data_IF_523275852899
#
_entry.id   IF_523275852899
#
_cell.length_a   1.000
_cell.length_b   1.000
_cell.length_c   1.000
_cell.angle_alpha   90.00
_cell.angle_beta   90.00
_cell.angle_gamma   90.00
#
_symmetry.space_group_name_H-M   'P 1'
#
loop_
_entity.id
_entity.type
_entity.pdbx_description
1 polymer ?
#
# COMPACT_ATOMS: atom_id res chain seq x y z
N UNK A 1 -18.70 -12.83 -15.11
CA UNK A 1 -16.71 -13.35 -15.39
C UNK A 1 -17.09 -14.12 -13.50
N UNK A 2 -16.40 -15.22 -14.34
CA UNK A 2 -15.52 -15.93 -12.64
C UNK A 2 -14.86 -15.16 -12.03
N UNK A 3 -14.34 -15.20 -10.80
CA UNK A 3 -13.57 -14.92 -9.78
C UNK A 3 -12.28 -15.19 -10.02
N UNK A 4 -11.12 -14.85 -10.72
CA UNK A 4 -9.97 -14.73 -10.85
C UNK A 4 -9.88 -16.35 -9.85
N UNK A 5 -8.99 -16.85 -9.81
CA UNK A 5 -7.65 -18.22 -8.83
C UNK A 5 -7.69 -17.25 -7.71
N UNK A 6 -7.01 -16.30 -7.89
CA UNK A 6 -6.38 -15.47 -6.96
C UNK A 6 -7.44 -14.58 -5.88
N UNK A 7 -8.67 -14.38 -6.50
CA UNK A 7 -10.06 -13.81 -5.88
C UNK A 7 -10.74 -15.08 -5.09
N UNK A 8 -10.37 -16.72 -5.22
CA UNK A 8 -10.62 -17.31 -4.22
C UNK A 8 -9.85 -18.41 -3.00
N UNK A 9 -8.69 -17.28 -3.27
CA UNK A 9 -7.94 -17.59 -2.34
C UNK A 9 -7.59 -16.57 -0.99
N UNK A 10 -7.99 -15.40 -0.73
CA UNK A 10 -8.54 -14.74 0.24
C UNK A 10 -10.18 -14.68 0.54
N UNK A 11 -11.07 -14.40 1.60
CA UNK A 11 -11.78 -14.10 1.42
C UNK A 11 -12.71 -12.37 2.01
N UNK A 12 -13.54 -12.58 0.69
CA UNK A 12 -13.57 -11.34 0.28
C UNK A 12 -15.06 -10.90 0.61
N UNK A 13 -15.85 -11.65 1.09
CA UNK A 13 -17.52 -11.50 1.17
C UNK A 13 -17.69 -11.00 2.61
N UNK A 14 -18.74 -10.34 2.31
CA UNK A 14 -19.75 -9.81 3.82
C UNK A 14 -20.02 -11.01 4.88
N UNK A 15 -19.64 -11.23 5.50
CA UNK A 15 -20.57 -12.13 6.73
C UNK A 15 -22.07 -11.89 7.03
N UNK A 16 -22.91 -11.83 6.27
CA UNK A 16 -24.52 -11.87 6.64
C UNK A 16 -25.01 -10.77 6.46
N UNK A 17 -25.99 -10.02 6.87
CA UNK A 17 -27.28 -9.47 7.30
C UNK A 17 -27.31 -9.66 8.76
N UNK A 18 -26.91 -10.67 9.56
CA UNK A 18 -27.14 -10.50 10.61
C UNK A 18 -26.76 -10.72 11.87
N UNK A 19 -25.37 -10.35 11.47
CA UNK A 19 -24.12 -9.97 12.36
C UNK A 19 -24.25 -8.30 12.56
N UNK A 20 -24.21 -8.24 13.72
CA UNK A 20 -24.36 -6.60 14.17
C UNK A 20 -23.18 -5.89 13.97
N UNK A 21 -22.13 -6.44 13.31
CA UNK A 21 -20.66 -6.17 12.85
C UNK A 21 -20.30 -6.30 11.79
N UNK A 22 -19.27 -5.97 11.56
CA UNK A 22 -18.02 -6.46 10.00
C UNK A 22 -16.94 -6.75 10.68
N UNK A 23 -16.38 -8.12 10.60
CA UNK A 23 -15.55 -8.54 11.28
C UNK A 23 -13.84 -7.63 10.49
N UNK A 24 -13.13 -7.61 11.51
CA UNK A 24 -11.67 -6.96 10.99
C UNK A 24 -10.29 -7.43 10.21
N UNK A 25 -10.71 -8.56 10.85
CA UNK A 25 -9.76 -9.73 9.95
C UNK A 25 -10.45 -11.43 9.58
N UNK A 26 -10.08 -11.74 8.55
CA UNK A 26 -10.52 -12.52 7.85
C UNK A 26 -8.93 -13.57 7.78
N UNK A 27 -9.07 -15.16 7.79
CA UNK A 27 -7.88 -15.88 7.84
C UNK A 27 -8.61 -16.92 6.97
N UNK A 28 -8.26 -17.35 5.86
CA UNK A 28 -8.66 -18.23 4.72
C UNK A 28 -7.16 -19.27 4.50
N UNK A 29 -7.44 -20.43 5.19
CA UNK A 29 -6.44 -21.67 5.00
C UNK A 29 -7.14 -22.25 4.08
N UNK A 30 -6.30 -22.69 2.78
CA UNK A 30 -6.75 -23.45 1.44
C UNK A 30 -6.21 -24.66 1.22
N UNK A 31 -6.32 -25.89 1.30
CA UNK A 31 -5.31 -27.04 1.26
C UNK A 31 -5.34 -27.76 -0.64
N UNK A 32 -4.66 -27.64 -0.89
CA UNK A 32 -4.23 -27.94 -1.98
C UNK A 32 -4.08 -29.64 -2.31
N UNK A 33 -4.84 -30.26 -3.28
CA UNK A 33 -4.86 -31.85 -3.43
C UNK A 33 -3.49 -32.15 -3.30
N UNK A 34 -2.63 -31.58 -3.77
CA UNK A 34 -0.95 -31.73 -3.84
C UNK A 34 -0.43 -31.93 -2.39
N UNK A 35 -1.20 -31.44 -1.57
CA UNK A 35 -0.35 -31.04 -0.24
C UNK A 35 0.07 -29.88 -0.03
N UNK A 36 -0.02 -28.94 -0.93
CA UNK A 36 0.18 -27.25 -0.91
C UNK A 36 -0.74 -26.57 0.30
N UNK A 37 -0.80 -25.27 0.66
CA UNK A 37 -1.12 -25.26 1.28
C UNK A 37 -0.91 -23.41 0.89
N UNK A 38 -2.17 -22.53 0.84
CA UNK A 38 -2.18 -20.99 0.81
C UNK A 38 -2.56 -20.40 2.01
N UNK A 39 -2.45 -19.41 2.53
CA UNK A 39 -3.06 -18.40 3.67
C UNK A 39 -3.59 -17.65 2.91
N UNK A 40 -4.83 -17.19 3.18
CA UNK A 40 -5.01 -15.62 2.93
C UNK A 40 -5.52 -14.63 3.84
N UNK A 41 -5.43 -13.68 3.97
CA UNK A 41 -5.29 -12.65 4.91
C UNK A 41 -6.06 -11.46 4.58
N UNK A 42 -7.50 -11.26 4.76
CA UNK A 42 -8.27 -10.01 4.17
C UNK A 42 -8.00 -9.00 5.97
N UNK A 43 -7.60 -7.69 5.54
CA UNK A 43 -7.18 -6.86 6.95
C UNK A 43 -7.93 -5.37 7.13
N UNK A 44 -8.53 -5.28 7.71
CA UNK A 44 -9.30 -3.88 7.88
C UNK A 44 -7.94 -2.78 8.29
N UNK A 45 -8.01 -1.70 7.70
CA UNK A 45 -6.82 -0.87 7.40
C UNK A 45 -6.79 0.15 8.57
N UNK A 46 -8.07 -0.08 9.24
CA UNK A 46 -8.44 0.50 10.43
C UNK A 46 -7.43 -0.38 11.89
N UNK A 47 -6.97 -1.22 11.65
CA UNK A 47 -6.45 -1.93 12.22
C UNK A 47 -4.78 -2.18 12.03
N UNK A 48 -4.11 -1.56 11.41
CA UNK A 48 -3.19 -0.99 10.32
C UNK A 48 -2.77 -1.20 8.83
N UNK A 49 -1.39 -0.56 8.92
CA UNK A 49 -1.07 -0.77 6.67
C UNK A 49 -0.35 -2.26 7.26
N UNK A 50 -0.12 -2.64 5.86
CA UNK A 50 0.57 -4.02 5.53
C UNK A 50 1.92 -4.52 6.60
N UNK A 51 2.59 -3.52 6.83
CA UNK A 51 3.67 -3.60 8.23
C UNK A 51 3.11 -4.25 9.37
N UNK A 52 2.05 -3.87 10.10
CA UNK A 52 1.39 -4.20 11.02
C UNK A 52 0.92 -5.59 10.59
N UNK A 53 -0.14 -5.69 9.32
CA UNK A 53 -0.82 -6.72 9.21
C UNK A 53 0.58 -8.15 8.79
N UNK A 54 1.74 -7.92 8.67
CA UNK A 54 2.90 -8.75 8.20
C UNK A 54 3.36 -9.35 9.82
N UNK A 55 3.46 -8.20 10.43
CA UNK A 55 3.52 -8.45 11.77
C UNK A 55 3.05 -9.18 12.64
N UNK A 56 1.65 -8.76 12.49
CA UNK A 56 0.60 -9.96 13.04
C UNK A 56 0.29 -11.24 12.76
N UNK A 57 0.74 -11.89 11.39
CA UNK A 57 0.83 -13.07 10.79
C UNK A 57 2.37 -13.65 11.15
N UNK A 58 3.26 -12.97 11.51
CA UNK A 58 4.16 -13.48 11.87
C UNK A 58 4.50 -13.88 13.53
N UNK A 59 3.35 -13.20 14.35
CA UNK A 59 3.22 -13.11 15.75
C UNK A 59 2.54 -14.44 15.64
N UNK A 60 0.91 -14.50 15.23
CA UNK A 60 0.62 -15.87 14.97
C UNK A 60 1.20 -16.89 14.62
N UNK A 61 2.18 -16.86 13.59
CA UNK A 61 3.05 -18.22 13.31
C UNK A 61 3.87 -18.25 14.44
N UNK A 62 4.29 -17.92 15.51
CA UNK A 62 5.33 -17.70 16.20
C UNK A 62 4.63 -18.19 17.40
N UNK A 63 3.02 -17.99 18.13
CA UNK A 63 2.56 -18.56 18.71
C UNK A 63 1.82 -19.92 18.33
N UNK A 64 1.37 -20.22 17.01
CA UNK A 64 1.49 -21.27 16.54
C UNK A 64 2.28 -22.51 16.46
N UNK A 65 3.70 -22.01 16.71
CA UNK A 65 4.69 -23.25 17.28
C UNK A 65 4.79 -23.25 18.45
N UNK A 66 4.14 -22.47 19.14
CA UNK A 66 4.42 -22.70 20.76
C UNK A 66 5.30 -21.91 21.23
N UNK A 67 5.27 -21.05 20.87
CA UNK A 67 6.26 -19.77 21.32
C UNK A 67 5.49 -18.55 22.12
N UNK A 68 6.30 -17.80 23.21
CA UNK A 68 5.52 -17.46 24.20
C UNK A 68 4.83 -15.92 23.73
N UNK A 69 4.02 -15.04 24.04
CA UNK A 69 3.56 -13.92 23.65
C UNK A 69 4.32 -12.77 24.65
N UNK A 70 4.80 -11.72 23.65
CA UNK A 70 5.79 -10.72 23.73
C UNK A 70 4.79 -9.67 24.20
N UNK A 71 4.94 -8.90 25.28
CA UNK A 71 4.19 -7.73 25.74
C UNK A 71 4.70 -6.56 24.96
N UNK A 72 3.56 -6.10 24.51
CA UNK A 72 3.42 -4.89 23.35
C UNK A 72 3.03 -3.76 24.03
N UNK A 73 3.80 -2.56 23.70
CA UNK A 73 4.24 -1.48 23.79
C UNK A 73 2.67 -0.37 23.52
N UNK A 74 2.17 0.77 23.77
CA UNK A 74 1.21 1.03 22.84
C UNK A 74 1.74 1.80 22.21
N UNK A 75 1.78 2.49 20.49
CA UNK A 75 2.39 3.30 20.21
C UNK A 75 2.51 4.62 21.01
N UNK A 76 3.26 5.21 20.63
CA UNK A 76 3.42 7.08 20.66
C UNK A 76 2.51 7.83 19.32
N UNK A 77 1.35 7.83 19.44
CA UNK A 77 0.86 8.41 18.69
C UNK A 77 0.97 9.68 18.45
N UNK A 78 1.73 10.80 17.45
CA UNK A 78 1.85 11.95 17.52
C UNK A 78 0.23 12.57 17.75
N UNK A 79 -0.29 13.43 18.01
CA UNK A 79 -1.43 14.17 18.25
C UNK A 79 -1.36 14.71 16.46
N UNK A 80 -2.90 14.41 16.45
CA UNK A 80 -2.84 15.22 14.22
C UNK A 80 -3.10 16.68 14.57
N UNK A 81 -1.63 16.99 13.98
CA UNK A 81 -1.30 18.46 13.89
C UNK A 81 -2.59 18.97 12.63
N UNK A 82 -3.55 19.26 12.82
CA UNK A 82 -4.61 19.66 12.07
C UNK A 82 -3.71 20.93 10.83
N UNK A 83 -3.12 20.94 10.02
CA UNK A 83 -2.44 22.50 9.46
C UNK A 83 -3.83 23.03 8.47
N UNK A 84 -4.76 24.00 8.91
CA UNK A 84 -5.92 24.42 8.19
C UNK A 84 -5.55 24.88 6.54
N UNK A 85 -5.01 24.37 5.54
CA UNK A 85 -5.11 24.39 4.40
C UNK A 85 -5.98 24.08 3.35
N UNK A 86 -7.16 24.40 3.18
CA UNK A 86 -7.79 24.03 2.06
C UNK A 86 -7.28 23.79 0.62
N UNK A 87 -7.28 22.27 0.52
CA UNK A 87 -6.68 22.08 -0.63
C UNK A 87 -7.19 22.05 -2.14
N UNK A 88 -6.29 22.28 -3.06
CA UNK A 88 -6.96 22.16 -4.23
C UNK A 88 -7.55 20.69 -4.49
N UNK A 89 -9.05 20.48 -4.60
CA UNK A 89 -9.57 19.06 -4.55
C UNK A 89 -9.06 17.88 -5.91
N UNK A 90 -8.09 18.65 -6.11
CA UNK A 90 -7.47 17.98 -7.77
C UNK A 90 -6.50 17.31 -7.76
N UNK A 91 -5.65 17.34 -6.62
CA UNK A 91 -4.10 16.90 -5.84
C UNK A 91 -4.60 16.10 -4.96
N UNK A 92 -5.31 15.78 -4.55
CA UNK A 92 -5.55 15.00 -2.98
C UNK A 92 -5.56 13.23 -3.44
N UNK A 93 -5.32 12.64 -2.75
CA UNK A 93 -4.75 11.71 -2.71
C UNK A 93 -5.99 10.67 -2.06
N UNK A 94 -7.14 10.69 -1.89
CA UNK A 94 -8.52 10.63 -1.70
C UNK A 94 -9.37 10.39 -2.49
N UNK A 95 -10.04 9.65 -3.08
CA UNK A 95 -11.69 10.29 -3.52
C UNK A 95 -12.80 9.71 -3.12
N UNK A 96 -13.36 10.11 -2.41
CA UNK A 96 -14.20 10.72 -1.71
C UNK A 96 -15.42 9.44 -2.85
N UNK A 97 -16.18 8.73 -1.82
CA UNK A 97 -17.58 7.97 -2.75
C UNK A 97 -18.52 7.43 -1.81
N UNK A 98 -19.71 7.42 -1.67
CA UNK A 98 -20.72 7.29 -1.47
C UNK A 98 -21.00 6.01 -0.35
N UNK A 99 -21.56 5.47 1.01
CA UNK A 99 -20.89 4.36 1.80
C UNK A 99 -21.18 2.73 1.06
N UNK A 100 -20.64 2.17 1.14
CA UNK A 100 -20.03 1.43 0.35
C UNK A 100 -21.01 -0.39 1.72
N UNK A 101 -21.39 0.29 2.90
CA UNK A 101 -21.79 -0.29 3.55
C UNK A 101 -20.73 -1.64 4.08
N UNK A 102 -21.35 -2.78 4.42
CA UNK A 102 -20.40 -3.98 4.84
C UNK A 102 -19.37 -4.45 3.48
N UNK A 103 -19.42 -3.97 2.02
CA UNK A 103 -18.82 -4.18 1.18
C UNK A 103 -17.59 -3.31 0.93
N UNK A 104 -16.62 -3.73 1.77
CA UNK A 104 -15.41 -2.76 1.59
C UNK A 104 -14.51 -3.26 0.68
N UNK A 105 -14.91 -3.98 -0.47
CA UNK A 105 -14.33 -3.91 -2.08
C UNK A 105 -14.64 -2.99 -2.97
N UNK A 106 -13.76 -2.13 -3.53
CA UNK A 106 -14.04 -1.26 -4.45
C UNK A 106 -14.66 -1.30 -5.64
N UNK A 107 -15.82 -1.03 -6.05
CA UNK A 107 -16.24 -1.57 -6.93
C UNK A 107 -16.46 -0.42 -8.43
N UNK A 108 -15.22 -1.31 -8.97
CA UNK A 108 -14.44 -0.87 -10.34
C UNK A 108 -15.12 -0.96 -11.47
N UNK A 109 -16.06 -0.05 -12.64
CA UNK A 109 -16.68 -0.55 -14.04
C UNK A 109 -15.78 -1.24 -14.42
N UNK A 110 -14.42 -1.06 -14.56
CA UNK A 110 -13.35 -1.63 -15.59
C UNK A 110 -13.14 -2.63 -14.97
N UNK A 111 -13.12 -3.69 -16.47
CA UNK A 111 -12.75 -5.07 -16.28
C UNK A 111 -11.06 -4.89 -15.71
N UNK A 112 -10.48 -5.08 -14.71
CA UNK A 112 -9.18 -5.04 -14.20
C UNK A 112 -8.55 -6.39 -14.11
N UNK A 113 -7.37 -6.41 -14.31
CA UNK A 113 -6.28 -7.71 -14.07
C UNK A 113 -4.74 -7.78 -13.13
N UNK A 114 -4.53 -8.42 -12.44
CA UNK A 114 -3.54 -8.14 -11.67
C UNK A 114 -1.91 -8.59 -12.98
N UNK A 115 -1.25 -8.18 -12.70
CA UNK A 115 0.15 -8.59 -13.46
C UNK A 115 1.29 -8.51 -12.58
N UNK A 116 2.58 -9.38 -12.85
CA UNK A 116 3.59 -9.48 -11.50
C UNK A 116 4.61 -9.42 -12.37
N UNK A 117 5.42 -8.11 -11.78
CA UNK A 117 6.97 -8.26 -13.11
C UNK A 117 8.12 -8.89 -11.50
N UNK A 118 8.58 -10.13 -12.20
CA UNK A 118 9.59 -10.40 -11.32
C UNK A 118 11.14 -10.37 -11.27
N UNK A 119 11.39 -9.34 -11.06
CA UNK A 119 12.93 -8.60 -11.15
C UNK A 119 14.12 -9.24 -10.36
N UNK A 120 14.94 -10.00 -11.14
CA UNK A 120 15.91 -10.69 -9.85
C UNK A 120 16.94 -9.48 -9.28
N UNK A 121 17.71 -9.84 -8.14
CA UNK A 121 18.42 -8.95 -7.81
C UNK A 121 19.95 -7.99 -8.51
N UNK A 122 19.62 -8.51 -9.58
CA UNK A 122 20.75 -8.04 -10.83
C UNK A 122 20.05 -7.32 -11.63
N UNK A 123 18.95 -8.03 -11.76
CA UNK A 123 17.91 -7.38 -13.03
C UNK A 123 17.86 -5.62 -12.26
N UNK A 124 17.54 -5.47 -11.02
CA UNK A 124 17.63 -4.50 -10.70
C UNK A 124 18.71 -3.66 -10.42
N UNK A 125 20.15 -4.46 -9.80
CA UNK A 125 21.22 -3.72 -9.82
C UNK A 125 21.40 -3.17 -11.46
N UNK A 126 21.38 -3.61 -12.09
CA UNK A 126 21.25 -3.55 -13.50
C UNK A 126 20.34 -2.06 -14.09
N UNK A 127 19.21 -2.00 -13.49
CA UNK A 127 17.77 -0.88 -13.82
C UNK A 127 18.73 0.24 -12.65
N UNK A 128 18.82 0.19 -11.39
CA UNK A 128 18.97 1.36 -11.15
C UNK A 128 20.34 2.18 -11.87
N UNK A 129 21.54 1.08 -12.04
CA UNK A 129 22.67 1.90 -12.55
C UNK A 129 22.48 2.55 -13.57
N UNK A 130 21.04 1.73 -14.73
CA UNK A 130 21.34 2.65 -16.01
C UNK A 130 20.40 4.06 -15.99
N UNK A 131 19.51 4.49 -14.53
CA UNK A 131 18.92 5.14 -14.39
C UNK A 131 20.08 6.31 -13.61
N UNK A 132 20.77 6.26 -12.44
CA UNK A 132 21.90 7.22 -12.01
C UNK A 132 23.65 7.01 -12.76
N UNK A 133 23.46 6.31 -13.88
CA UNK A 133 25.03 6.16 -14.81
C UNK A 133 25.93 5.12 -13.19
N UNK A 134 27.21 4.97 -13.68
CA UNK A 134 28.21 4.39 -13.04
C UNK A 134 28.79 5.36 -11.98
N UNK A 135 28.17 6.45 -11.83
CA UNK A 135 29.00 7.26 -10.59
C UNK A 135 28.96 5.88 -8.98
N UNK A 136 30.48 5.46 -8.53
CA UNK A 136 30.51 4.55 -7.72
C UNK A 136 30.08 5.15 -6.01
N UNK A 137 29.31 6.47 -5.96
CA UNK A 137 29.30 7.05 -4.80
C UNK A 137 28.56 7.31 -3.83
N UNK A 138 27.47 6.49 -5.01
CA UNK A 138 26.13 6.47 -4.13
C UNK A 138 25.42 4.97 -4.64
N UNK A 139 26.29 4.28 -4.10
CA UNK A 139 25.47 2.51 -4.26
C UNK A 139 24.91 2.38 -2.86
N UNK A 140 23.77 3.47 -3.11
CA UNK A 140 22.42 2.71 -1.72
C UNK A 140 21.23 2.05 -2.89
N UNK A 141 21.07 0.53 -2.73
CA UNK A 141 20.53 0.06 -2.55
C UNK A 141 18.57 0.72 -2.43
N UNK A 142 19.00 1.45 -1.48
CA UNK A 142 17.69 2.02 -0.83
C UNK A 142 17.22 3.13 -2.13
N UNK A 143 17.24 3.18 -3.34
CA UNK A 143 16.23 4.04 -4.40
C UNK A 143 15.30 2.93 -5.46
N UNK A 144 15.38 1.52 -5.04
CA UNK A 144 14.63 0.79 -6.07
C UNK A 144 13.31 1.20 -6.39
N UNK A 145 12.34 1.09 -5.03
CA UNK A 145 11.61 1.90 -5.49
C UNK A 145 11.02 2.94 -6.15
N UNK A 146 12.05 4.15 -5.92
CA UNK A 146 11.66 5.20 -6.50
C UNK A 146 12.31 5.09 -8.35
N UNK A 147 12.79 4.13 -8.51
CA UNK A 147 13.55 4.23 -9.86
C UNK A 147 12.20 3.41 -10.94
N UNK A 148 11.61 1.81 -9.81
CA UNK A 148 10.66 1.23 -10.13
C UNK A 148 9.25 2.14 -10.48
N UNK A 149 9.00 3.08 -9.55
CA UNK A 149 7.60 3.68 -9.90
C UNK A 149 8.08 4.68 -10.81
N UNK A 150 8.74 5.89 -11.08
CA UNK A 150 9.58 6.36 -11.93
C UNK A 150 9.27 5.70 -13.78
N UNK A 151 9.74 4.90 -13.61
CA UNK A 151 9.76 3.84 -14.67
C UNK A 151 8.19 3.53 -14.97
N UNK A 152 7.63 2.94 -14.27
CA UNK A 152 6.28 2.90 -14.08
C UNK A 152 5.65 3.94 -14.65
N UNK A 153 5.69 5.00 -13.76
CA UNK A 153 4.86 5.74 -14.22
C UNK A 153 4.72 6.68 -15.73
N UNK A 154 5.94 6.73 -16.19
CA UNK A 154 6.49 6.93 -17.16
C UNK A 154 5.97 6.17 -18.59
N UNK A 155 5.94 5.44 -18.29
CA UNK A 155 5.69 3.49 -19.31
C UNK A 155 4.13 4.14 -18.96
N UNK A 156 3.06 4.43 -18.04
CA UNK A 156 1.93 4.06 -18.13
C UNK A 156 1.42 5.55 -18.76
N UNK A 157 2.08 7.00 -18.13
CA UNK A 157 1.95 7.82 -19.31
C UNK A 157 1.99 8.05 -20.43
N UNK A 158 2.91 7.27 -21.54
CA UNK A 158 2.77 6.79 -22.38
C UNK A 158 1.76 6.08 -23.24
N UNK A 159 1.64 5.22 -22.45
CA UNK A 159 0.04 4.40 -22.82
C UNK A 159 -1.48 5.21 -22.85
N UNK A 160 -1.42 6.03 -21.41
CA UNK A 160 -2.62 6.85 -21.29
C UNK A 160 -2.36 7.51 -22.04
N UNK A 161 -2.14 7.76 -23.55
CA UNK A 161 -1.66 9.29 -23.59
C UNK A 161 -2.68 10.58 -23.58
N UNK A 162 -4.32 10.18 -22.87
CA UNK A 162 -5.08 11.22 -23.10
C UNK A 162 -5.62 11.47 -21.27
N UNK A 163 -4.74 10.64 -20.73
CA UNK A 163 -4.59 10.74 -19.36
C UNK A 163 -3.60 11.10 -18.77
N UNK A 164 -2.96 12.53 -18.84
CA UNK A 164 -1.60 12.59 -18.42
C UNK A 164 -1.33 12.85 -17.31
N UNK A 165 -0.95 11.26 -16.39
CA UNK A 165 -0.80 11.05 -14.86
C UNK A 165 0.41 12.05 -14.62
N UNK A 166 0.03 13.89 -14.28
CA UNK A 166 0.41 14.61 -13.70
C UNK A 166 0.46 14.46 -11.70
N UNK A 167 -0.29 13.57 -11.25
CA UNK A 167 -0.02 13.49 -9.73
C UNK A 167 0.16 12.18 -9.67
N UNK A 168 1.01 11.66 -8.54
CA UNK A 168 0.83 10.18 -8.34
C UNK A 168 1.06 10.33 -6.54
N UNK A 169 0.26 9.03 -6.20
CA UNK A 169 0.15 9.03 -4.53
C UNK A 169 1.41 7.86 -4.46
N UNK A 170 2.28 8.66 -3.29
CA UNK A 170 3.38 7.44 -2.76
C UNK A 170 3.00 6.85 -1.13
N UNK A 171 2.74 6.01 -1.01
CA UNK A 171 2.30 5.47 0.51
C UNK A 171 3.55 4.60 0.90
N UNK A 172 4.50 5.23 1.95
CA UNK A 172 5.26 4.50 2.91
C UNK A 172 5.53 4.06 4.06
N UNK A 173 5.93 3.21 5.30
CA UNK A 173 5.99 3.62 6.60
C UNK A 173 6.49 4.63 6.94
N UNK A 174 5.85 5.21 7.89
CA UNK A 174 6.46 6.48 8.73
C UNK A 174 7.41 6.05 9.42
N UNK A 175 7.46 4.59 10.04
CA UNK A 175 9.26 4.37 10.77
C UNK A 175 8.73 2.97 10.72
N UNK A 176 9.85 2.53 10.27
CA UNK A 176 10.07 0.96 10.41
C UNK A 176 10.14 0.08 11.61
N UNK A 177 11.15 1.46 12.48
CA UNK A 177 10.98 0.80 13.97
C UNK A 177 10.07 0.52 14.95
N UNK A 178 9.52 -0.55 14.88
CA UNK A 178 7.60 -1.13 14.97
C UNK A 178 8.24 -2.33 16.12
N UNK A 179 9.36 -2.22 16.70
CA UNK A 179 9.47 -3.47 17.45
C UNK A 179 8.49 -3.51 18.93
N UNK A 180 7.68 -4.39 19.37
CA UNK A 180 7.29 -4.59 20.41
C UNK A 180 6.30 -3.35 20.49
N UNK A 181 5.74 -2.71 19.03
CA UNK A 181 4.55 -1.70 19.61
C UNK A 181 3.03 -2.61 18.87
N UNK A 182 2.15 -2.19 19.65
CA UNK A 182 0.85 -2.85 19.55
C UNK A 182 0.51 -2.56 17.72
N UNK A 183 -0.04 -3.06 16.97
CA UNK A 183 -0.04 -2.94 15.34
C UNK A 183 -1.05 -1.52 14.93
N UNK A 184 -0.31 -0.40 14.59
CA UNK A 184 -0.98 0.70 13.96
C UNK A 184 -1.20 1.01 12.53
N UNK A 185 -1.66 2.00 12.06
CA UNK A 185 -1.85 2.68 10.53
C UNK A 185 -0.38 3.92 10.65
N UNK A 186 0.89 3.48 10.48
CA UNK A 186 1.43 4.23 10.09
C UNK A 186 2.10 4.34 8.96
N UNK A 187 0.95 4.50 8.17
CA UNK A 187 1.40 5.02 7.06
C UNK A 187 1.81 6.64 6.44
N UNK A 188 2.53 6.79 5.66
CA UNK A 188 2.50 8.29 5.22
C UNK A 188 2.24 8.53 4.03
N UNK A 189 1.20 9.13 3.72
CA UNK A 189 0.34 8.94 2.39
C UNK A 189 0.98 10.46 1.60
N UNK A 190 1.80 10.48 0.54
CA UNK A 190 2.48 11.63 -0.19
C UNK A 190 2.27 11.38 -1.46
N UNK A 191 2.04 12.74 -1.66
CA UNK A 191 1.44 13.73 -3.21
C UNK A 191 2.89 14.04 -4.11
N UNK A 192 3.14 13.27 -4.86
CA UNK A 192 3.87 14.48 -6.10
C UNK A 192 3.13 14.64 -7.58
N UNK A 193 3.84 15.61 -7.57
CA UNK A 193 2.94 16.54 -8.84
C UNK A 193 4.17 17.27 -9.73
N UNK A 194 3.53 16.88 -10.85
CA UNK A 194 4.25 17.23 -12.30
C UNK A 194 3.53 18.39 -13.19
N UNK A 195 4.58 19.59 -13.47
CA UNK A 195 3.68 20.59 -14.37
C UNK A 195 4.05 20.12 -15.83
N UNK A 196 4.92 19.14 -16.53
CA UNK A 196 5.29 18.93 -17.53
C UNK A 196 4.53 17.57 -18.10
N UNK A 197 5.04 17.31 -19.27
CA UNK A 197 4.56 15.82 -19.71
C UNK A 197 5.19 14.95 -18.90
N UNK A 198 4.69 13.99 -17.88
CA UNK A 198 5.27 12.63 -17.51
C UNK A 198 5.84 11.82 -19.14
N UNK A 199 4.92 11.40 -19.60
CA UNK A 199 5.53 10.80 -20.65
C UNK A 199 6.54 10.74 -21.95
N UNK A 200 7.17 12.33 -21.41
CA UNK A 200 8.19 12.49 -21.81
C UNK A 200 9.59 13.21 -21.23
N UNK A 201 9.30 12.85 -19.95
CA UNK A 201 10.34 13.54 -18.33
C UNK A 201 11.13 12.29 -18.32
N UNK A 202 12.52 13.05 -18.15
CA UNK A 202 13.91 11.86 -17.76
C UNK A 202 13.23 11.01 -16.60
N UNK A 203 13.73 9.72 -16.89
CA UNK A 203 13.66 9.15 -15.20
C UNK A 203 14.15 9.88 -13.98
N UNK A 204 15.59 10.24 -14.09
CA UNK A 204 16.33 10.59 -13.29
C UNK A 204 15.30 11.99 -12.78
N UNK A 205 14.94 12.77 -13.58
CA UNK A 205 13.93 13.75 -12.77
C UNK A 205 12.83 13.17 -12.20
N UNK A 206 12.13 12.16 -12.79
CA UNK A 206 11.04 11.91 -11.63
C UNK A 206 11.87 10.76 -10.56
N UNK A 207 12.43 10.33 -10.51
CA UNK A 207 12.99 9.54 -9.84
C UNK A 207 13.27 10.49 -8.34
N UNK A 208 14.11 11.94 -8.75
CA UNK A 208 14.05 12.88 -7.65
C UNK A 208 13.19 13.18 -7.20
N UNK A 209 12.41 13.88 -7.99
CA UNK A 209 10.64 14.24 -7.90
C UNK A 209 10.28 13.29 -6.54
N UNK A 210 10.16 11.87 -6.75
CA UNK A 210 9.30 11.13 -5.32
C UNK A 210 10.24 10.67 -4.44
N UNK A 211 11.65 11.09 -4.95
CA UNK A 211 12.59 11.07 -3.15
C UNK A 211 12.36 12.68 -2.73
N UNK A 212 12.42 13.45 -3.44
CA UNK A 212 12.37 14.86 -2.40
C UNK A 212 11.53 15.61 -2.53
N UNK A 213 10.39 15.48 -3.24
CA UNK A 213 9.89 16.89 -3.41
C UNK A 213 8.18 15.78 -3.45
N UNK A 214 7.76 15.15 -2.49
CA UNK A 214 7.13 14.66 -1.54
C UNK A 214 5.82 15.87 -0.70
N UNK A 215 4.92 15.60 -1.03
CA UNK A 215 4.05 16.27 0.14
C UNK A 215 3.41 16.00 1.17
N UNK A 216 3.39 15.73 2.21
CA UNK A 216 3.10 14.73 2.84
C UNK A 216 1.32 15.36 2.90
N UNK A 217 0.81 14.86 3.22
CA UNK A 217 -0.81 14.80 3.02
C UNK A 217 -1.37 13.44 3.67
N UNK A 218 -0.87 13.29 5.22
CA UNK A 218 -1.39 12.07 5.95
C UNK A 218 -2.52 12.73 6.53
N UNK A 219 -2.20 14.22 7.70
CA UNK A 219 -3.08 15.21 7.98
C UNK A 219 -4.17 15.41 7.56
N UNK A 220 -4.06 15.70 6.35
CA UNK A 220 -5.29 16.23 5.52
C UNK A 220 -6.11 15.17 5.21
N UNK A 221 -5.52 13.61 4.92
CA UNK A 221 -6.70 13.02 4.60
C UNK A 221 -7.09 12.50 6.19
N UNK A 222 -6.63 12.65 7.01
CA UNK A 222 -7.14 12.52 8.37
C UNK A 222 -8.20 13.33 8.71
N UNK A 223 -7.87 14.62 8.92
CA UNK A 223 -9.04 15.64 8.68
C UNK A 223 -10.12 15.71 7.81
N UNK A 224 -10.05 15.35 6.45
CA UNK A 224 -11.25 14.89 5.54
C UNK A 224 -12.09 13.96 5.82
N UNK A 225 -11.47 12.42 6.51
CA UNK A 225 -12.25 11.11 7.34
C UNK A 225 -12.94 11.84 8.27
N UNK A 226 -12.55 12.94 9.30
CA UNK A 226 -12.77 13.36 10.37
C UNK A 226 -14.00 14.07 10.01
N UNK A 227 -14.44 15.15 9.47
CA UNK A 227 -15.06 16.23 9.12
C UNK A 227 -16.14 15.58 8.83
N UNK A 228 -15.70 14.68 7.68
CA UNK A 228 -17.37 13.65 7.38
C UNK A 228 -17.77 12.87 8.01
N UNK A 229 -17.50 13.08 9.26
CA UNK A 229 -18.22 12.34 10.57
C UNK A 229 -18.90 10.83 10.00
N UNK A 230 -18.18 10.14 9.33
CA UNK A 230 -18.68 8.87 8.59
C UNK A 230 -19.83 8.68 7.60
N UNK A 231 -20.08 9.75 6.68
CA UNK A 231 -20.68 9.88 6.06
C UNK A 231 -20.72 9.50 4.81
N UNK A 232 -19.38 9.77 4.35
CA UNK A 232 -19.07 8.50 3.06
C UNK A 232 -17.51 7.77 3.49
N UNK A 233 -17.54 7.22 2.17
CA UNK A 233 -16.53 6.35 2.60
C UNK A 233 -15.03 6.94 1.76
N UNK A 234 -13.99 6.76 1.68
CA UNK A 234 -12.65 6.63 1.09
C UNK A 234 -11.85 6.01 0.31
N UNK A 235 -11.31 5.90 -0.97
CA UNK A 235 -10.76 5.41 -1.85
C UNK A 235 -9.13 5.88 -1.52
N UNK A 236 -8.31 5.39 -1.08
CA UNK A 236 -6.61 5.35 -1.05
C UNK A 236 -6.32 4.58 -1.95
N UNK A 237 -5.97 3.48 -2.53
CA UNK A 237 -5.54 2.98 -3.31
C UNK A 237 -6.22 3.38 -4.94
N UNK A 238 -5.99 3.80 -5.43
CA UNK A 238 -6.43 3.55 -6.76
C UNK A 238 -7.48 5.21 -6.80
N UNK A 239 -7.48 6.23 -5.65
CA UNK A 239 -7.58 7.48 -6.50
C UNK A 239 -6.87 7.96 -7.34
N UNK A 240 -5.81 7.91 -7.41
CA UNK A 240 -5.28 8.07 -8.58
C UNK A 240 -4.07 6.79 -8.53
N UNK A 241 -2.96 7.24 -9.53
CA UNK A 241 -1.65 6.13 -9.85
C UNK A 241 -1.24 6.10 -8.11
N UNK A 242 -1.28 5.32 -7.50
CA UNK A 242 -0.47 4.89 -6.60
C UNK A 242 0.53 3.99 -6.18
N UNK A 243 1.79 4.51 -5.71
CA UNK A 243 2.76 3.58 -5.27
C UNK A 243 2.68 3.50 -4.10
N UNK A 244 2.72 1.99 -3.47
CA UNK A 244 2.92 1.56 -2.22
C UNK A 244 4.25 0.62 -1.87
N UNK A 245 4.93 1.09 -1.35
CA UNK A 245 6.26 0.46 -1.14
C UNK A 245 5.78 -0.12 0.49
N UNK A 246 6.80 -1.65 -0.10
CA UNK A 246 6.31 -2.76 0.46
C UNK A 246 7.86 -3.25 0.80
N UNK A 247 8.75 -2.88 0.55
CA UNK A 247 10.36 -3.31 0.04
C UNK A 247 10.85 -3.98 1.63
N UNK A 248 10.46 -3.50 2.91
CA UNK A 248 10.56 -3.89 4.29
C UNK A 248 9.72 -4.38 5.26
N UNK A 249 8.51 -5.29 4.26
CA UNK A 249 7.53 -5.75 4.80
C UNK A 249 8.28 -7.00 4.99
N UNK A 250 8.03 -7.90 6.16
CA UNK A 250 8.09 -9.26 6.16
C UNK A 250 7.45 -10.27 6.11
N UNK A 251 6.79 -10.19 5.01
CA UNK A 251 5.69 -11.30 4.46
C UNK A 251 5.96 -12.48 4.64
N UNK A 252 7.24 -13.14 4.37
CA UNK A 252 7.78 -14.07 4.56
C UNK A 252 8.15 -14.84 6.22
N UNK A 253 7.89 -14.23 7.07
CA UNK A 253 8.37 -14.12 8.41
C UNK A 253 7.76 -15.30 8.91
N UNK A 254 5.95 -15.10 8.19
CA UNK A 254 5.01 -16.04 8.64
C UNK A 254 5.58 -17.87 8.45
N UNK A 255 5.63 -18.43 9.24
CA UNK A 255 5.59 -19.83 9.19
C UNK A 255 5.02 -20.93 10.60
N UNK A 256 4.90 -21.71 9.90
CA UNK A 256 3.92 -22.68 10.90
C UNK A 256 4.91 -24.27 10.37
N UNK A 257 4.86 -25.16 11.00
CA UNK A 257 4.94 -26.74 11.14
C UNK A 257 3.82 -27.16 10.87
N UNK A 258 4.05 -27.99 9.98
CA UNK A 258 2.87 -28.48 8.80
C UNK A 258 2.75 -30.13 9.82
#
# INVERSE_FOLDING_TARGET
>A
GFPSLQDQLVYAHTLGPELGFSPLVFIQVTWFKCGGISVGLSWAHILGDVFSASKFMNVLGQYLQGKKAQVLAYPNQPSPKYLITSPTQESLPLKRVNHVGDHWVATTKCKMSTHFFNLSSTQLAQLVSKVHGRNENERRMGKCFEVISAIMWKALAKIRKELELKVITVCRPRSLDRELVIPYNGQVISTVEVNFLTSKADILELVSLITENKMDRSSIVEEMVEEDNGKFDYIVYGANLTFVDMEDADIYGFKVEG
#
